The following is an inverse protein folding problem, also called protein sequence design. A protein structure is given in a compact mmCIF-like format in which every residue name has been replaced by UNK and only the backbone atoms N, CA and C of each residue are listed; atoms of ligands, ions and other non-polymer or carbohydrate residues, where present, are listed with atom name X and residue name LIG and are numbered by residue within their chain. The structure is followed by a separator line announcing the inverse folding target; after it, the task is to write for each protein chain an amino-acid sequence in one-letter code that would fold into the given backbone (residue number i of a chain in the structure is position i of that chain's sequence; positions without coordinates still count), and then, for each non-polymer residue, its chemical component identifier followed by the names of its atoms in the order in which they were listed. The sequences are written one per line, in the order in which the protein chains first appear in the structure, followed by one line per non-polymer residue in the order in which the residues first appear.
data_IF_830967979129
#
_entry.id   IF_830967979129
#
_cell.length_a   1.000
_cell.length_b   1.000
_cell.length_c   1.000
_cell.angle_alpha   90.00
_cell.angle_beta   90.00
_cell.angle_gamma   90.00
#
_symmetry.space_group_name_H-M   'P 1'
#
loop_
_entity.id
_entity.type
_entity.pdbx_description
1 polymer ?
#
# COMPACT_ATOMS: atom_id res chain seq x y z
N UNK A 1 0.28 11.09 22.82
CA UNK A 1 -0.41 9.95 22.97
C UNK A 1 0.81 8.48 22.74
N UNK A 2 1.21 7.60 23.76
CA UNK A 2 1.90 6.78 23.43
C UNK A 2 1.42 5.76 22.50
N UNK A 3 2.11 5.33 21.55
CA UNK A 3 1.86 4.39 20.48
C UNK A 3 1.96 2.71 21.46
N UNK A 4 0.69 2.21 20.64
CA UNK A 4 0.04 1.28 21.49
C UNK A 4 1.24 -0.02 21.04
N UNK A 5 2.13 -0.47 22.31
CA UNK A 5 3.68 -1.39 22.36
C UNK A 5 2.51 -2.38 21.51
N UNK A 6 3.05 -3.38 20.76
CA UNK A 6 2.57 -4.88 20.52
C UNK A 6 2.30 -5.58 21.43
N UNK A 7 2.11 -6.65 21.67
CA UNK A 7 2.43 -6.92 23.25
C UNK A 7 1.90 -8.89 22.68
N UNK A 8 2.85 -9.69 23.08
CA UNK A 8 2.74 -10.77 22.76
C UNK A 8 2.24 -11.84 24.12
N UNK A 9 1.12 -12.33 23.90
CA UNK A 9 1.21 -13.43 25.00
C UNK A 9 0.98 -14.63 24.87
N UNK A 10 2.13 -15.71 25.47
CA UNK A 10 2.19 -16.76 25.07
C UNK A 10 0.98 -18.00 25.94
N UNK A 11 -0.13 -18.94 25.70
CA UNK A 11 -0.81 -19.34 26.13
C UNK A 11 -0.48 -20.98 26.43
N UNK A 12 -1.06 -21.62 26.78
CA UNK A 12 -0.74 -22.97 26.81
C UNK A 12 -1.28 -23.77 25.48
N UNK A 13 -2.54 -23.25 24.82
CA UNK A 13 -2.85 -23.55 23.58
C UNK A 13 -3.22 -22.73 22.61
N UNK A 14 -1.95 -21.34 22.26
CA UNK A 14 -1.98 -20.64 21.42
C UNK A 14 -0.99 -19.14 21.82
N UNK A 15 -0.72 -18.43 20.90
CA UNK A 15 -0.09 -17.27 21.48
C UNK A 15 -1.61 -15.87 21.03
N UNK A 16 -1.48 -15.18 22.22
CA UNK A 16 -2.42 -14.26 22.01
C UNK A 16 -1.40 -12.95 22.00
N UNK A 17 -1.97 -12.09 20.33
CA UNK A 17 -1.18 -10.71 20.12
C UNK A 17 -2.15 -10.08 19.98
N UNK A 18 -1.87 -8.38 20.62
CA UNK A 18 -2.62 -7.05 20.83
C UNK A 18 -1.76 -6.01 20.05
N UNK A 19 -2.65 -5.67 19.32
CA UNK A 19 -2.10 -4.18 18.74
C UNK A 19 -3.33 -2.94 18.84
N UNK A 20 -2.73 -2.16 20.25
CA UNK A 20 -4.14 -0.78 20.58
C UNK A 20 -5.60 -1.87 21.07
N UNK A 21 -6.27 -1.35 20.42
CA UNK A 21 -7.84 -2.04 20.89
C UNK A 21 -7.77 -3.44 20.20
N UNK A 22 -7.18 -4.11 19.04
CA UNK A 22 -7.44 -4.91 18.34
C UNK A 22 -6.45 -6.17 18.92
N UNK A 23 -6.97 -7.24 19.57
CA UNK A 23 -6.31 -8.46 19.71
C UNK A 23 -7.27 -9.90 18.99
N UNK A 24 -6.60 -10.60 19.10
CA UNK A 24 -6.59 -12.07 18.15
C UNK A 24 -5.60 -12.78 19.29
N UNK A 25 -6.50 -14.12 19.11
CA UNK A 25 -5.57 -15.84 19.85
C UNK A 25 -5.10 -16.46 18.32
N UNK A 26 -4.34 -16.54 18.47
CA UNK A 26 -3.54 -18.00 17.49
C UNK A 26 -3.78 -19.05 17.84
N UNK A 27 -4.30 -20.03 17.67
CA UNK A 27 -4.40 -21.70 18.65
C UNK A 27 -2.85 -21.93 18.27
N UNK A 28 -2.24 -23.25 18.51
CA UNK A 28 -1.29 -23.64 18.62
C UNK A 28 -1.05 -24.33 17.09
N UNK A 29 -2.59 -24.75 16.92
CA UNK A 29 -2.78 -25.43 15.34
C UNK A 29 -2.39 -24.42 14.23
N UNK A 30 -2.36 -22.77 14.54
CA UNK A 30 -2.49 -21.90 13.63
C UNK A 30 -4.08 -21.21 13.65
N UNK A 31 -5.02 -21.85 14.10
CA UNK A 31 -6.47 -21.50 13.86
C UNK A 31 -6.83 -20.06 14.35
N UNK A 32 -7.42 -19.53 14.16
CA UNK A 32 -8.39 -18.24 14.32
C UNK A 32 -10.02 -18.40 14.66
N UNK A 33 -10.23 -18.25 15.63
CA UNK A 33 -12.11 -18.58 15.84
C UNK A 33 -12.39 -17.31 15.47
N UNK A 34 -13.67 -17.00 14.58
CA UNK A 34 -13.99 -15.49 14.38
C UNK A 34 -14.97 -15.40 14.95
N UNK A 35 -14.91 -14.21 15.90
CA UNK A 35 -16.06 -13.32 16.55
C UNK A 35 -16.52 -12.27 15.84
N UNK A 36 -17.86 -11.80 16.68
CA UNK A 36 -18.72 -11.37 15.49
C UNK A 36 -18.12 -9.82 15.76
N UNK A 37 -18.01 -8.97 14.93
CA UNK A 37 -17.51 -7.83 14.59
C UNK A 37 -16.37 -8.13 14.26
N UNK A 38 -15.16 -9.41 14.12
CA UNK A 38 -14.22 -9.32 13.49
C UNK A 38 -14.04 -9.09 11.92
N UNK A 39 -12.82 -8.67 11.10
CA UNK A 39 -12.55 -8.66 10.15
C UNK A 39 -10.95 -9.54 9.83
N UNK A 40 -10.86 -9.16 8.79
CA UNK A 40 -8.82 -9.46 8.43
C UNK A 40 -7.97 -8.73 8.97
N UNK A 41 -8.25 -7.57 8.42
CA UNK A 41 -7.10 -6.39 8.67
C UNK A 41 -7.02 -6.10 10.18
N UNK A 42 -7.82 -6.73 11.14
CA UNK A 42 -8.12 -6.72 12.59
C UNK A 42 -6.55 -7.45 13.08
N UNK A 43 -6.66 -8.50 12.60
CA UNK A 43 -5.80 -9.49 12.74
C UNK A 43 -4.83 -9.17 12.74
N UNK A 44 -4.61 -9.02 11.16
CA UNK A 44 -3.26 -8.33 11.02
C UNK A 44 -2.65 -7.35 11.50
N UNK A 45 -3.56 -6.41 11.87
CA UNK A 45 -3.19 -5.44 13.02
C UNK A 45 -2.62 -5.90 14.41
N UNK A 46 -3.06 -6.73 14.58
CA UNK A 46 -2.62 -7.40 16.43
C UNK A 46 -2.06 -8.43 16.31
N UNK A 47 -1.84 -9.06 14.51
CA UNK A 47 -0.22 -9.96 14.28
C UNK A 47 1.01 -9.14 13.77
N UNK A 48 1.07 -8.32 13.23
CA UNK A 48 2.00 -7.60 12.30
C UNK A 48 2.06 -6.11 12.51
N UNK A 49 1.10 -5.85 13.41
CA UNK A 49 1.09 -3.93 13.66
C UNK A 49 0.53 -3.41 12.48
N UNK A 50 0.19 -4.26 11.53
CA UNK A 50 -0.40 -2.97 10.24
C UNK A 50 -1.77 -3.94 9.64
N UNK A 51 -2.41 -2.91 8.77
CA UNK A 51 -3.63 -3.61 8.21
C UNK A 51 -3.49 -4.40 7.31
N UNK A 52 -2.77 -4.60 6.68
CA UNK A 52 -2.37 -5.23 4.76
C UNK A 52 -1.62 -6.78 4.89
N UNK A 53 -1.30 -7.36 5.93
CA UNK A 53 -1.17 -8.36 5.73
C UNK A 53 -2.06 -9.37 5.87
N UNK A 54 -3.07 -9.68 4.55
CA UNK A 54 -4.08 -10.50 4.53
C UNK A 54 -3.89 -11.66 3.87
N UNK A 55 -2.77 -12.05 2.95
CA UNK A 55 -2.70 -13.12 2.23
C UNK A 55 -1.91 -14.01 3.25
N UNK A 56 -1.84 -13.98 4.18
CA UNK A 56 -1.43 -14.84 5.45
C UNK A 56 -2.48 -15.64 6.13
N UNK A 57 -3.32 -15.24 5.60
CA UNK A 57 -4.64 -16.24 6.23
C UNK A 57 -5.30 -16.99 4.99
N UNK A 58 -5.48 -17.76 5.56
CA UNK A 58 -6.52 -18.85 4.83
C UNK A 58 -7.79 -19.82 5.73
N UNK A 59 -8.56 -20.24 4.47
CA UNK A 59 -9.94 -20.96 5.43
C UNK A 59 -9.40 -22.36 4.59
N UNK A 60 -10.78 -23.42 5.60
CA UNK A 60 -10.49 -24.69 5.13
C UNK A 60 -11.90 -24.79 4.23
N UNK A 61 -11.59 -25.44 2.60
CA UNK A 61 -12.68 -26.05 1.98
C UNK A 61 -13.58 -26.97 2.42
N UNK A 62 -14.45 -27.34 1.99
CA UNK A 62 -15.57 -28.56 2.71
C UNK A 62 -14.18 -30.05 2.37
N UNK A 63 -13.15 -30.29 1.43
CA UNK A 63 -12.16 -31.25 1.87
C UNK A 63 -11.53 -30.99 2.78
N UNK A 64 -10.95 -30.20 3.50
CA UNK A 64 -10.13 -29.94 4.66
C UNK A 64 -9.10 -28.64 3.42
N UNK A 65 -8.49 -28.69 2.66
CA UNK A 65 -7.81 -27.71 1.73
C UNK A 65 -7.94 -26.53 2.23
N UNK A 66 -6.48 -25.85 2.52
CA UNK A 66 -6.78 -24.41 2.57
C UNK A 66 -6.26 -23.26 1.14
N UNK A 67 -7.53 -22.23 0.88
CA UNK A 67 -7.98 -21.82 0.19
C UNK A 67 -7.88 -20.59 0.80
N UNK A 68 -7.65 -19.50 -0.36
CA UNK A 68 -7.36 -17.99 0.07
C UNK A 68 -8.47 -17.09 0.02
N UNK A 69 -8.90 -16.71 1.06
CA UNK A 69 -9.57 -15.72 1.64
C UNK A 69 -9.89 -14.29 0.44
N UNK A 70 -10.12 -14.49 -0.86
CA UNK A 70 -10.11 -13.58 -1.84
C UNK A 70 -10.96 -12.07 -1.36
N UNK A 71 -12.14 -12.08 -0.43
CA UNK A 71 -12.85 -10.64 0.10
C UNK A 71 -12.24 -11.21 1.54
N UNK A 72 -11.16 -9.87 1.80
CA UNK A 72 -10.95 -9.26 3.51
C UNK A 72 -12.21 -9.32 4.10
N UNK A 73 -13.48 -8.80 3.29
CA UNK A 73 -14.43 -8.94 4.63
C UNK A 73 -15.57 -9.98 4.37
N UNK A 74 -15.07 -10.86 3.92
CA UNK A 74 -15.98 -12.46 3.99
C UNK A 74 -15.48 -13.42 4.84
N UNK A 75 -15.26 -12.80 6.05
CA UNK A 75 -15.25 -13.86 7.28
C UNK A 75 -16.45 -13.67 8.22
N UNK A 76 -16.71 -14.89 8.56
CA UNK A 76 -18.04 -15.18 9.25
C UNK A 76 -18.17 -15.89 10.49
N UNK A 77 -18.83 -14.90 11.69
CA UNK A 77 -18.60 -14.84 12.80
C UNK A 77 -18.75 -16.82 13.21
N UNK A 78 -17.92 -17.69 13.95
CA UNK A 78 -17.70 -18.37 14.44
C UNK A 78 -17.44 -19.22 13.12
N UNK A 79 -16.55 -18.82 12.01
CA UNK A 79 -15.93 -20.04 11.02
C UNK A 79 -14.41 -19.84 11.76
N UNK A 80 -13.72 -20.58 11.37
CA UNK A 80 -12.09 -20.89 11.49
C UNK A 80 -11.51 -20.07 10.40
N UNK A 81 -10.73 -19.68 10.55
CA UNK A 81 -9.40 -19.19 9.81
C UNK A 81 -8.06 -19.95 10.65
N UNK A 82 -6.76 -19.56 9.19
CA UNK A 82 -5.94 -19.98 9.48
C UNK A 82 -4.66 -18.96 9.18
N UNK A 83 -3.78 -19.09 10.03
CA UNK A 83 -3.05 -18.36 10.08
C UNK A 83 -1.65 -18.62 9.13
N UNK A 84 -1.04 -18.64 8.03
CA UNK A 84 -0.70 -19.65 7.51
C UNK A 84 0.87 -19.95 7.79
N UNK A 85 1.56 -18.52 8.01
CA UNK A 85 3.19 -18.84 8.63
C UNK A 85 3.51 -19.72 9.96
N UNK A 86 1.86 -19.64 11.47
CA UNK A 86 2.04 -20.64 12.09
C UNK A 86 2.04 -22.34 11.69
N UNK A 87 1.51 -22.36 10.72
CA UNK A 87 1.06 -23.84 10.30
C UNK A 87 2.71 -24.28 9.11
N UNK A 88 3.15 -23.54 8.43
CA UNK A 88 3.97 -23.62 7.84
C UNK A 88 5.15 -23.46 9.10
N UNK A 89 5.40 -22.77 10.27
CA UNK A 89 6.47 -23.04 10.71
C UNK A 89 6.50 -24.44 11.77
N UNK A 90 5.61 -24.93 11.76
CA UNK A 90 5.13 -26.26 12.32
C UNK A 90 5.79 -27.62 11.56
N UNK A 91 5.24 -27.26 9.84
CA UNK A 91 5.95 -27.96 8.87
C UNK A 91 7.66 -27.85 9.07
N UNK A 92 7.99 -27.10 8.91
CA UNK A 92 9.68 -26.75 8.81
C UNK A 92 10.31 -26.95 10.15
N UNK A 93 9.45 -27.17 11.19
CA UNK A 93 10.03 -27.51 12.37
C UNK A 93 10.32 -29.45 12.44
N UNK A 94 9.20 -29.70 12.04
CA UNK A 94 9.51 -31.36 11.45
C UNK A 94 10.57 -31.57 10.56
N UNK A 95 11.27 -30.44 10.05
CA UNK A 95 12.31 -30.54 8.76
C UNK A 95 13.00 -30.64 8.86
N UNK A 96 13.50 -29.60 10.08
CA UNK A 96 15.37 -29.48 10.56
C UNK A 96 15.84 -27.92 9.77
N UNK A 97 14.87 -27.49 8.98
CA UNK A 97 15.77 -25.94 8.35
C UNK A 97 16.08 -24.91 8.78
N UNK A 98 17.31 -24.02 9.61
CA UNK A 98 17.79 -22.94 9.42
C UNK A 98 17.32 -21.82 8.50
N UNK A 99 16.64 -21.04 8.69
CA UNK A 99 16.31 -19.85 7.88
C UNK A 99 16.96 -18.47 8.79
N UNK A 100 18.09 -17.50 7.85
CA UNK A 100 19.01 -16.70 7.90
C UNK A 100 17.81 -15.25 7.84
N UNK A 101 18.33 -14.15 8.54
CA UNK A 101 17.55 -12.84 8.19
C UNK A 101 18.20 -12.06 6.56
N UNK A 102 17.74 -11.51 5.95
CA UNK A 102 17.76 -10.56 4.91
C UNK A 102 18.87 -8.97 5.47
N UNK A 103 19.76 -8.83 4.70
CA UNK A 103 21.00 -7.93 5.01
C UNK A 103 20.42 -6.73 5.25
N UNK A 104 20.93 -6.18 6.27
CA UNK A 104 20.70 -4.48 6.73
C UNK A 104 21.48 -3.60 5.23
N UNK A 105 20.46 -2.60 4.78
CA UNK A 105 20.38 -1.65 4.22
C UNK A 105 21.71 -0.27 4.49
N UNK A 106 22.20 -0.14 3.36
CA UNK A 106 23.67 0.64 3.96
C UNK A 106 22.89 2.34 3.95
N UNK A 107 23.21 2.66 5.51
CA UNK A 107 22.95 3.93 6.50
C UNK A 107 23.87 5.45 6.11
N UNK A 108 25.00 4.88 5.64
CA UNK A 108 25.63 5.55 5.45
C UNK A 108 26.04 6.29 4.54
N UNK A 109 25.55 5.79 3.11
CA UNK A 109 25.36 6.67 1.38
C UNK A 109 24.52 8.05 1.82
N UNK A 110 22.63 7.10 2.57
CA UNK A 110 22.18 8.32 2.33
C UNK A 110 22.50 9.24 3.66
N UNK A 111 23.13 9.31 4.76
CA UNK A 111 23.86 10.84 5.38
C UNK A 111 24.43 11.14 4.57
N UNK A 112 25.11 10.97 3.64
CA UNK A 112 25.83 11.75 2.64
C UNK A 112 25.24 12.64 1.73
N UNK A 113 24.14 11.82 1.10
CA UNK A 113 23.07 12.93 0.36
C UNK A 113 22.47 13.83 0.72
N UNK A 114 22.10 13.76 2.49
CA UNK A 114 21.15 14.50 3.11
C UNK A 114 21.98 15.94 3.11
N UNK A 115 23.75 15.79 3.79
CA UNK A 115 23.83 16.92 3.96
C UNK A 115 24.83 17.52 2.86
N UNK A 116 24.53 17.07 1.76
CA UNK A 116 24.96 17.94 0.26
C UNK A 116 23.68 18.86 0.63
N UNK A 117 22.39 18.17 0.02
CA UNK A 117 21.51 19.15 -0.29
C UNK A 117 21.18 20.30 1.19
N UNK A 118 21.40 19.85 2.33
CA UNK A 118 21.25 20.93 3.20
C UNK A 118 22.71 22.17 3.46
N UNK A 119 23.51 21.80 2.17
CA UNK A 119 24.51 22.86 1.91
C UNK A 119 23.68 23.87 0.54
N UNK A 120 23.38 23.34 0.00
CA UNK A 120 22.42 23.95 -1.48
C UNK A 120 20.91 25.07 -1.30
N UNK A 121 20.28 24.06 0.40
CA UNK A 121 18.84 25.04 -0.11
C UNK A 121 18.89 25.16 1.96
N UNK A 122 19.59 25.66 2.29
CA UNK A 122 19.94 25.84 3.79
C UNK A 122 18.45 26.47 4.53
N UNK A 123 17.10 27.06 3.83
CA UNK A 123 16.23 27.23 4.08
C UNK A 123 14.74 25.66 4.31
N UNK A 124 15.37 24.99 2.94
CA UNK A 124 14.60 23.65 2.91
C UNK A 124 15.31 22.48 3.68
N UNK A 125 16.75 22.78 3.86
CA UNK A 125 17.62 21.64 4.45
C UNK A 125 17.68 21.03 6.03
N UNK A 126 16.38 22.36 6.59
CA UNK A 126 16.05 22.12 7.77
C UNK A 126 14.83 21.44 7.92
N UNK A 127 13.86 21.10 7.16
CA UNK A 127 12.74 20.60 6.71
C UNK A 127 12.82 19.61 6.28
N UNK A 128 13.67 18.86 4.97
CA UNK A 128 14.71 17.67 4.53
C UNK A 128 15.23 17.10 5.11
N UNK A 129 15.96 17.59 6.20
CA UNK A 129 17.16 16.44 6.95
C UNK A 129 15.60 16.19 8.08
N UNK A 130 14.83 16.57 8.87
CA UNK A 130 13.58 16.33 9.63
C UNK A 130 12.71 15.14 8.94
N UNK A 131 12.32 15.37 7.33
CA UNK A 131 11.71 14.41 6.71
C UNK A 131 12.48 13.05 6.82
N UNK A 132 14.14 13.17 6.11
CA UNK A 132 14.82 11.83 6.08
C UNK A 132 15.18 11.40 7.43
N UNK A 133 15.56 11.74 8.02
CA UNK A 133 16.27 11.17 9.43
C UNK A 133 14.24 10.63 10.12
N UNK A 134 13.60 11.18 9.91
CA UNK A 134 11.96 10.72 10.10
C UNK A 134 11.51 9.42 9.78
N UNK A 135 12.25 9.03 8.28
CA UNK A 135 11.69 8.14 7.46
C UNK A 135 12.17 6.45 7.99
N UNK A 136 12.02 6.35 9.04
CA UNK A 136 12.62 5.10 9.28
C UNK A 136 11.63 3.89 10.06
N UNK A 137 10.34 5.10 10.38
CA UNK A 137 8.93 4.08 10.39
C UNK A 137 7.67 4.93 9.96
N UNK A 138 7.54 4.47 9.15
CA UNK A 138 6.03 5.27 8.41
C UNK A 138 4.86 5.81 9.51
N UNK A 139 5.01 4.83 10.84
CA UNK A 139 4.27 4.77 11.69
C UNK A 139 4.66 6.42 12.59
N UNK A 140 5.79 6.89 12.66
CA UNK A 140 6.39 7.96 13.47
C UNK A 140 5.89 9.07 13.04
N UNK A 141 5.06 9.38 12.01
CA UNK A 141 4.79 10.52 10.99
C UNK A 141 3.51 11.36 11.22
N UNK A 142 2.65 9.92 11.73
CA UNK A 142 1.36 10.71 12.60
C UNK A 142 1.54 10.94 13.40
N UNK A 143 2.20 10.73 14.48
CA UNK A 143 2.72 11.12 15.69
C UNK A 143 3.52 12.53 15.80
N UNK A 144 4.02 12.41 14.72
CA UNK A 144 4.90 14.02 14.55
C UNK A 144 3.78 15.57 14.47
N UNK A 145 3.14 14.92 13.32
CA UNK A 145 1.56 15.64 13.34
C UNK A 145 0.97 16.02 14.61
N UNK A 146 0.69 14.86 15.53
CA UNK A 146 0.12 15.34 16.61
C UNK A 146 0.47 16.08 17.93
N UNK A 147 2.28 15.68 17.29
CA UNK A 147 2.85 16.81 18.31
C UNK A 147 3.23 17.85 18.49
N UNK A 148 3.32 18.02 17.35
CA UNK A 148 3.44 19.46 16.64
C UNK A 148 1.81 20.38 17.16
N UNK A 149 1.06 19.74 17.74
CA UNK A 149 -0.58 20.75 17.68
C UNK A 149 -0.38 20.71 18.89
N UNK A 150 0.59 20.96 19.81
CA UNK A 150 0.62 21.24 21.29
C UNK A 150 1.44 22.26 21.78
N UNK A 151 2.10 23.16 20.53
CA UNK A 151 2.81 24.16 21.07
C UNK A 151 2.92 25.01 20.05
N UNK A 152 0.90 25.91 20.12
CA UNK A 152 0.47 26.96 19.32
C UNK A 152 0.76 28.48 20.19
N UNK A 153 1.37 28.00 21.59
CA UNK A 153 1.91 30.09 22.12
C UNK A 153 3.02 29.85 22.55
N UNK A 154 3.85 30.56 21.28
CA UNK A 154 4.91 30.61 21.58
C UNK A 154 6.38 30.10 20.32
N UNK A 155 6.47 31.43 19.41
CA UNK A 155 7.64 31.94 18.35
C UNK A 155 8.12 30.68 17.47
N UNK A 156 8.13 30.49 16.31
CA UNK A 156 8.80 30.05 15.74
C UNK A 156 7.94 29.07 14.13
N UNK A 157 8.17 29.88 12.98
CA UNK A 157 7.55 29.13 11.87
C UNK A 157 7.55 28.06 11.36
N UNK A 158 8.58 26.84 11.47
CA UNK A 158 9.41 26.13 10.84
C UNK A 158 9.43 24.63 11.26
N UNK A 159 8.31 24.27 11.88
CA UNK A 159 7.84 22.74 12.76
C UNK A 159 7.13 21.97 11.80
N UNK A 160 6.35 22.40 10.52
CA UNK A 160 5.02 21.42 10.80
C UNK A 160 5.14 20.47 9.27
N UNK A 161 6.43 20.93 8.77
CA UNK A 161 6.58 20.47 7.28
C UNK A 161 6.83 18.79 6.76
N UNK A 162 7.20 17.88 7.94
CA UNK A 162 7.69 16.71 8.05
C UNK A 162 5.98 15.53 7.50
N UNK A 163 5.04 16.18 8.32
CA UNK A 163 3.90 15.44 8.09
C UNK A 163 3.23 15.30 6.90
N UNK A 164 3.37 16.83 6.35
CA UNK A 164 2.47 16.89 4.79
C UNK A 164 2.59 15.62 3.49
N UNK A 165 4.19 15.54 3.51
CA UNK A 165 4.40 14.16 2.84
C UNK A 165 3.53 13.15 2.98
N UNK A 166 3.45 12.55 3.83
CA UNK A 166 3.47 11.01 4.43
C UNK A 166 1.79 10.86 4.60
N UNK A 167 1.01 11.81 5.16
CA UNK A 167 -0.74 11.97 5.16
C UNK A 167 -1.35 11.20 4.07
N UNK A 168 -1.18 12.39 3.07
CA UNK A 168 -1.82 11.50 1.72
C UNK A 168 -1.95 9.96 1.08
N UNK A 169 -0.51 9.87 1.26
CA UNK A 169 0.11 7.88 1.45
C UNK A 169 -1.08 7.61 2.12
N UNK A 170 -1.31 7.82 3.34
CA UNK A 170 -1.83 6.64 4.61
C UNK A 170 -3.27 7.12 4.11
N UNK A 171 -3.92 8.43 3.83
CA UNK A 171 -5.58 8.39 3.26
C UNK A 171 -6.04 7.59 1.93
N UNK A 172 -5.15 7.21 1.10
CA UNK A 172 -5.09 6.75 -0.12
C UNK A 172 -5.03 5.35 0.56
N UNK A 173 -4.19 4.77 1.30
CA UNK A 173 -4.14 3.11 1.77
C UNK A 173 -5.63 2.60 1.86
N UNK A 174 -6.11 3.53 3.53
CA UNK A 174 -7.23 2.92 3.42
C UNK A 174 -8.59 2.93 2.38
N UNK A 175 -8.86 3.61 1.60
CA UNK A 175 -9.57 3.78 0.43
C UNK A 175 -8.99 2.07 -0.09
N UNK A 176 -7.85 1.79 -0.22
CA UNK A 176 -7.42 0.76 -1.36
C UNK A 176 -7.34 -0.57 -0.78
N UNK A 177 -7.60 -0.45 0.54
CA UNK A 177 -7.86 -1.86 1.64
C UNK A 177 -9.40 -2.52 1.19
N UNK A 178 -10.07 -1.88 0.14
CA UNK A 178 -11.45 -2.46 0.01
C UNK A 178 -11.22 -3.08 -1.49
N UNK A 179 -10.24 -3.33 -1.89
CA UNK A 179 -10.19 -3.44 -3.41
C UNK A 179 -9.70 -4.62 -3.75
N UNK A 180 -9.88 -5.65 -4.66
CA UNK A 180 -9.02 -7.03 -5.04
C UNK A 180 -7.56 -6.91 -5.08
N UNK A 181 -6.78 -7.61 -4.86
CA UNK A 181 -5.09 -7.73 -5.18
C UNK A 181 -4.50 -6.78 -6.28
N UNK A 182 -5.18 -6.93 -7.57
CA UNK A 182 -5.07 -6.23 -9.18
C UNK A 182 -5.35 -4.62 -9.14
N UNK A 183 -6.92 -4.49 -8.22
CA UNK A 183 -7.15 -3.11 -8.30
C UNK A 183 -6.27 -1.99 -7.31
N UNK A 184 -5.94 -3.13 -5.99
CA UNK A 184 -4.59 -2.66 -5.10
C UNK A 184 -3.62 -2.12 -5.76
N UNK A 185 -2.94 -2.83 -6.55
CA UNK A 185 -2.03 -2.33 -6.74
C UNK A 185 -1.95 -1.06 -8.35
N UNK A 186 -2.77 -1.17 -9.05
CA UNK A 186 -3.25 -0.09 -9.88
C UNK A 186 -3.26 1.29 -8.88
N UNK A 187 -4.29 0.61 -8.56
CA UNK A 187 -4.84 1.83 -7.38
C UNK A 187 -3.23 2.79 -7.08
N UNK A 188 -2.71 2.09 -6.01
CA UNK A 188 -1.27 2.65 -5.11
C UNK A 188 -0.83 3.35 -6.46
N UNK A 189 -0.29 2.53 -7.83
CA UNK A 189 0.39 3.45 -8.62
C UNK A 189 -0.16 4.44 -9.42
N UNK A 190 -1.85 4.83 -9.12
CA UNK A 190 -2.41 5.78 -10.04
C UNK A 190 -2.27 7.32 -8.58
N UNK A 191 -1.94 6.06 -7.80
CA UNK A 191 -1.73 7.43 -6.72
C UNK A 191 -0.73 7.74 -6.42
N UNK A 192 0.50 7.19 -6.47
CA UNK A 192 1.56 8.17 -6.68
C UNK A 192 1.92 8.55 -8.02
N UNK A 193 1.23 8.35 -9.12
CA UNK A 193 1.09 9.42 -10.01
C UNK A 193 0.30 10.41 -10.11
N UNK A 194 -1.08 10.72 -9.03
CA UNK A 194 -1.41 11.65 -8.82
C UNK A 194 -0.87 12.68 -7.98
N UNK A 195 -0.14 12.34 -7.14
CA UNK A 195 0.79 12.80 -6.39
C UNK A 195 1.60 13.74 -6.89
N UNK A 196 2.70 12.96 -7.97
CA UNK A 196 3.01 13.20 -8.77
C UNK A 196 2.66 14.58 -9.80
N UNK A 197 1.60 14.40 -9.82
CA UNK A 197 0.74 15.43 -10.70
C UNK A 197 0.75 16.88 -10.42
N UNK A 198 0.10 15.85 -9.50
CA UNK A 198 -0.36 17.79 -8.21
C UNK A 198 1.15 18.46 -7.69
N UNK A 199 2.48 17.65 -7.72
CA UNK A 199 3.92 18.54 -7.50
C UNK A 199 3.97 19.29 -8.55
N UNK A 200 3.81 18.67 -9.73
CA UNK A 200 4.36 19.12 -10.70
C UNK A 200 3.07 19.99 -11.63
N UNK A 201 1.80 20.40 -11.13
CA UNK A 201 0.61 21.44 -11.53
C UNK A 201 0.05 20.60 -12.74
N UNK A 202 0.66 19.04 -12.82
CA UNK A 202 0.10 18.58 -14.12
C UNK A 202 -1.35 18.43 -14.10
N UNK A 203 -2.23 17.97 -14.88
CA UNK A 203 -3.18 17.63 -14.81
C UNK A 203 -3.29 15.97 -14.63
N UNK A 204 -4.70 15.93 -14.09
CA UNK A 204 -4.68 13.96 -13.21
C UNK A 204 -4.11 13.10 -15.00
N UNK A 205 -3.31 12.11 -14.72
CA UNK A 205 -2.50 11.41 -15.10
C UNK A 205 -3.34 10.64 -15.77
N UNK A 206 -3.50 10.50 -17.11
CA UNK A 206 -3.97 9.52 -18.28
C UNK A 206 -4.10 8.21 -17.59
N UNK A 207 -4.85 7.42 -18.53
CA UNK A 207 -5.21 5.93 -17.98
C UNK A 207 -3.70 5.06 -18.83
N UNK A 208 -3.42 4.56 -18.70
CA UNK A 208 -1.80 3.87 -19.45
C UNK A 208 -2.79 3.17 -20.16
N UNK A 209 -1.52 3.03 -21.25
CA UNK A 209 -2.34 2.30 -22.80
C UNK A 209 -2.56 0.45 -22.31
N UNK A 210 -1.98 -0.06 -21.33
CA UNK A 210 -1.58 -1.45 -20.69
C UNK A 210 -2.99 -1.77 -19.67
N UNK A 211 -3.48 -0.63 -19.68
CA UNK A 211 -4.79 -0.81 -18.99
C UNK A 211 -6.26 -0.67 -19.43
N UNK A 212 -6.02 -0.59 -20.90
CA UNK A 212 -6.75 -0.83 -21.92
C UNK A 212 -6.82 -2.05 -22.46
N UNK A 213 -8.23 -2.65 -22.84
CA UNK A 213 -8.36 -4.07 -22.74
C UNK A 213 -7.52 -4.27 -23.91
N UNK A 214 -6.79 -5.25 -24.39
CA UNK A 214 -6.10 -5.85 -25.69
C UNK A 214 -6.93 -6.04 -26.57
N UNK A 215 -7.94 -6.55 -25.85
CA UNK A 215 -9.45 -7.50 -26.72
C UNK A 215 -9.63 -6.25 -27.86
N UNK A 216 -9.07 -6.67 -28.92
CA UNK A 216 -9.55 -5.82 -29.87
C UNK A 216 -10.87 -6.40 -30.51
N UNK A 217 -11.87 -5.76 -30.87
CA UNK A 217 -13.29 -6.30 -31.53
C UNK A 217 -13.03 -7.18 -32.39
N UNK A 218 -11.77 -6.61 -33.36
CA UNK A 218 -11.73 -7.36 -34.77
C UNK A 218 -10.77 -9.04 -34.48
N UNK A 219 -10.32 -9.02 -33.40
CA UNK A 219 -9.78 -10.55 -33.18
C UNK A 219 -10.69 -11.05 -32.28
N UNK A 220 -11.69 -10.30 -31.75
CA UNK A 220 -13.15 -11.15 -31.17
C UNK A 220 -13.75 -11.30 -32.70
N UNK A 221 -14.18 -10.55 -33.45
CA UNK A 221 -14.72 -10.80 -34.72
C UNK A 221 -14.11 -12.29 -35.65
N UNK A 222 -12.47 -12.12 -35.26
CA UNK A 222 -12.08 -13.25 -36.70
C UNK A 222 -11.79 -14.51 -35.95
N UNK A 223 -11.61 -14.44 -34.41
CA UNK A 223 -12.07 -15.71 -33.45
C UNK A 223 -13.44 -16.12 -33.46
N UNK A 224 -14.45 -15.92 -33.75
CA UNK A 224 -15.77 -15.72 -33.51
C UNK A 224 -16.44 -16.68 -35.21
N UNK A 225 -15.74 -16.40 -36.14
CA UNK A 225 -15.44 -16.71 -37.48
C UNK A 225 -15.02 -18.45 -37.83
N UNK A 226 -13.88 -18.45 -36.98
CA UNK A 226 -12.84 -19.11 -37.30
C UNK A 226 -13.60 -20.54 -36.87
N UNK A 227 -14.52 -20.64 -35.50
CA UNK A 227 -15.01 -21.76 -34.59
C UNK A 227 -16.60 -21.96 -34.42
N UNK A 228 -16.53 -23.15 -34.35
CA UNK A 228 -18.15 -23.65 -33.93
C UNK A 228 -18.67 -22.46 -32.93
N UNK A 229 -20.02 -23.09 -32.67
CA UNK A 229 -20.93 -22.37 -31.56
C UNK A 229 -20.45 -22.24 -30.10
N UNK A 230 -19.65 -23.59 -29.48
CA UNK A 230 -19.56 -23.46 -28.34
C UNK A 230 -18.19 -22.73 -28.06
N UNK A 231 -16.99 -22.96 -29.50
CA UNK A 231 -16.07 -21.92 -29.32
C UNK A 231 -16.43 -20.31 -29.35
N UNK A 232 -17.14 -20.21 -30.25
CA UNK A 232 -17.89 -18.07 -30.30
C UNK A 232 -18.27 -18.32 -29.13
N UNK A 233 -18.83 -19.06 -27.95
CA UNK A 233 -19.74 -18.69 -27.22
C UNK A 233 -18.52 -18.33 -26.00
N UNK A 234 -17.33 -19.28 -25.86
CA UNK A 234 -16.20 -18.65 -24.76
C UNK A 234 -15.16 -17.77 -25.26
N UNK A 235 -15.49 -17.73 -26.55
CA UNK A 235 -14.51 -15.94 -26.86
C UNK A 235 -15.29 -14.95 -26.47
N UNK A 236 -16.65 -15.19 -26.53
CA UNK A 236 -17.32 -13.50 -26.29
C UNK A 236 -17.43 -14.05 -24.66
N UNK A 237 -17.59 -15.03 -23.88
CA UNK A 237 -17.42 -14.83 -22.45
C UNK A 237 -16.42 -14.33 -21.95
N UNK A 238 -14.77 -14.60 -22.17
CA UNK A 238 -13.49 -14.24 -22.61
C UNK A 238 -13.64 -12.59 -22.79
N UNK A 239 -14.00 -12.60 -24.33
CA UNK A 239 -13.69 -10.88 -23.95
C UNK A 239 -14.69 -10.08 -23.05
N UNK A 240 -16.33 -10.30 -22.98
CA UNK A 240 -16.82 -9.88 -21.57
C UNK A 240 -15.99 -9.13 -20.23
N UNK A 241 -15.68 -10.89 -20.03
CA UNK A 241 -14.69 -11.02 -18.96
C UNK A 241 -13.34 -10.08 -18.99
N UNK A 242 -13.04 -10.11 -19.84
CA UNK A 242 -11.68 -9.18 -20.24
C UNK A 242 -11.94 -7.61 -20.42
N UNK A 243 -13.15 -7.18 -20.59
CA UNK A 243 -13.55 -5.78 -20.53
C UNK A 243 -13.61 -5.24 -19.70
N UNK A 244 -14.57 -6.49 -18.59
CA UNK A 244 -15.32 -5.92 -17.51
C UNK A 244 -14.22 -5.73 -16.55
N UNK A 245 -12.92 -6.40 -16.64
CA UNK A 245 -11.62 -6.38 -15.93
C UNK A 245 -10.82 -4.99 -16.24
N UNK A 246 -10.78 -4.89 -17.38
CA UNK A 246 -9.97 -3.70 -17.58
C UNK A 246 -10.82 -2.56 -17.25
N UNK A 247 -12.19 -2.29 -17.40
CA UNK A 247 -13.03 -0.92 -16.97
C UNK A 247 -13.03 -1.25 -15.33
N UNK A 248 -12.80 -2.45 -14.78
CA UNK A 248 -12.44 -2.11 -13.40
C UNK A 248 -11.32 -1.77 -12.96
N UNK A 249 -10.01 -1.51 -13.61
CA UNK A 249 -8.65 -1.70 -13.21
C UNK A 249 -8.35 0.26 -13.75
N UNK A 250 -9.75 0.38 -14.74
CA UNK A 250 -9.59 1.83 -15.41
C UNK A 250 -9.90 2.70 -14.15
N UNK A 251 -11.25 2.37 -13.95
CA UNK A 251 -11.85 2.59 -12.76
C UNK A 251 -10.63 3.05 -11.10
N UNK A 252 -10.21 1.97 -10.96
CA UNK A 252 -9.29 2.13 -9.91
C UNK A 252 -7.94 2.85 -9.98
N UNK A 253 -7.70 3.10 -11.37
CA UNK A 253 -6.59 4.07 -11.71
C UNK A 253 -6.88 5.65 -11.72
N UNK A 254 -8.01 5.72 -12.34
CA UNK A 254 -8.88 7.24 -12.20
C UNK A 254 -9.10 7.60 -10.60
N UNK A 255 -9.63 6.71 -9.97
CA UNK A 255 -9.89 6.99 -8.53
C UNK A 255 -9.04 7.23 -7.97
N UNK A 256 -7.36 6.42 -7.81
CA UNK A 256 -6.60 6.53 -6.83
C UNK A 256 -5.81 7.79 -7.22
N UNK A 257 -5.76 8.19 -8.35
CA UNK A 257 -5.16 9.44 -9.03
C UNK A 257 -5.92 10.82 -8.70
N UNK A 258 -7.11 11.05 -8.54
CA UNK A 258 -8.17 12.04 -8.18
C UNK A 258 -8.43 12.00 -6.37
N UNK A 259 -8.10 10.78 -5.82
CA UNK A 259 -8.15 11.10 -4.60
C UNK A 259 -6.89 11.20 -4.07
N UNK A 260 -5.83 10.75 -4.19
CA UNK A 260 -4.67 11.28 -3.98
C UNK A 260 -4.75 12.93 -4.26
N UNK A 261 -4.72 13.30 -5.80
CA UNK A 261 -4.66 14.96 -5.82
C UNK A 261 -5.89 16.25 -5.06
N UNK A 262 -6.76 15.30 -4.58
CA UNK A 262 -8.00 15.87 -3.53
C UNK A 262 -7.45 15.86 -2.56
N UNK A 263 -6.64 15.00 -1.79
CA UNK A 263 -5.73 14.80 -0.61
C UNK A 263 -4.98 16.14 -0.10
N UNK A 264 -4.33 16.06 -1.36
CA UNK A 264 -3.16 16.84 -1.06
C UNK A 264 -3.61 18.41 -0.86
N UNK A 265 -4.66 18.54 -2.07
CA UNK A 265 -5.03 19.87 -1.95
C UNK A 265 -5.99 20.23 -0.44
N UNK A 266 -6.63 19.09 -0.34
CA UNK A 266 -7.20 19.76 0.99
C UNK A 266 -6.54 19.40 2.36
N UNK A 267 -5.46 18.63 2.47
CA UNK A 267 -4.28 18.93 3.21
C UNK A 267 -3.81 20.32 3.10
N UNK A 268 -3.10 20.64 2.16
CA UNK A 268 -2.74 22.32 1.83
C UNK A 268 -4.18 23.33 2.61
N UNK A 269 -4.90 23.16 2.19
CA UNK A 269 -6.06 24.23 2.74
C UNK A 269 -6.23 24.12 4.16
N UNK A 270 -6.46 22.69 4.44
CA UNK A 270 -6.66 22.35 6.18
C UNK A 270 -5.91 22.76 7.19
N UNK A 271 -4.32 23.13 6.87
CA UNK A 271 -3.45 23.64 7.56
C UNK A 271 -2.49 25.03 6.91
N UNK A 272 -3.74 25.59 6.28
CA UNK A 272 -3.44 26.80 5.65
C UNK A 272 -1.88 27.12 5.02
N UNK A 273 -1.75 26.16 4.19
CA UNK A 273 -0.36 25.52 4.20
C UNK A 273 -0.46 26.78 1.83
N UNK A 274 0.39 27.50 1.86
CA UNK A 274 0.70 27.85 -0.10
C UNK A 274 0.98 26.87 -0.42
N UNK A 275 -0.18 26.36 -1.76
CA UNK A 275 0.14 25.35 -2.81
C UNK A 275 1.93 24.77 -3.31
N UNK A 276 2.07 26.19 -4.05
CA UNK A 276 3.17 26.72 -4.27
C UNK A 276 4.90 26.00 -3.42
N UNK A 277 4.54 26.62 -2.52
CA UNK A 277 5.63 25.90 -1.57
C UNK A 277 5.54 24.33 -1.06
N UNK A 278 4.52 23.65 -1.05
CA UNK A 278 4.25 22.33 -1.01
C UNK A 278 4.60 21.33 -2.18
N UNK A 279 4.67 22.19 -3.66
CA UNK A 279 4.57 21.71 -4.68
C UNK A 279 6.41 21.48 -4.90
N UNK A 280 6.95 22.54 -4.73
CA UNK A 280 8.29 22.48 -4.71
C UNK A 280 9.19 21.85 -4.05
N UNK A 281 8.67 21.54 -2.43
CA UNK A 281 9.34 20.32 -1.67
C UNK A 281 9.10 18.85 -2.34
N UNK A 282 7.72 18.48 -2.86
CA UNK A 282 7.53 17.52 -3.49
C UNK A 282 8.53 17.05 -5.01
N UNK A 283 9.00 18.37 -5.63
CA UNK A 283 9.55 18.32 -6.96
C UNK A 283 10.83 18.52 -6.47
N UNK A 284 11.51 19.01 -5.17
CA UNK A 284 12.79 18.64 -4.75
C UNK A 284 13.09 17.18 -4.18
N UNK A 285 11.94 16.36 -3.69
CA UNK A 285 12.15 15.56 -3.04
C UNK A 285 12.10 14.06 -4.55
N UNK A 286 11.88 14.54 -5.82
CA UNK A 286 11.77 14.04 -7.10
C UNK A 286 13.29 14.30 -7.46
N UNK A 287 14.29 15.12 -7.37
CA UNK A 287 15.32 15.60 -7.79
C UNK A 287 14.97 16.43 -8.98
N UNK A 288 13.60 17.31 -9.28
CA UNK A 288 12.68 18.23 -10.12
C UNK A 288 12.43 17.28 -11.18
N UNK A 289 12.50 15.80 -10.91
CA UNK A 289 11.98 14.85 -12.10
C UNK A 289 10.24 14.10 -11.94
N UNK A 290 9.66 13.71 -12.72
CA UNK A 290 8.46 13.64 -12.68
C UNK A 290 8.69 12.17 -12.26
N UNK A 291 9.73 11.69 -13.66
CA UNK A 291 10.01 9.68 -12.66
C UNK A 291 10.69 9.73 -11.67
N UNK A 292 11.22 10.93 -11.24
CA UNK A 292 12.39 11.03 -9.42
C UNK A 292 11.50 10.38 -8.92
N UNK A 293 10.54 11.44 -8.78
CA UNK A 293 9.34 11.85 -7.68
C UNK A 293 8.35 10.43 -7.70
N UNK A 294 8.03 10.13 -8.77
CA UNK A 294 6.83 9.02 -9.05
C UNK A 294 7.75 7.47 -8.67
N UNK A 295 9.34 7.83 -8.62
CA UNK A 295 9.89 5.99 -8.69
C UNK A 295 10.05 6.01 -6.86
N UNK A 296 10.21 6.89 -6.43
CA UNK A 296 10.48 7.23 -4.84
C UNK A 296 9.62 6.98 -4.56
N UNK A 297 8.42 7.20 -4.88
CA UNK A 297 7.01 7.18 -4.33
C UNK A 297 6.28 5.52 -4.30
N UNK A 298 6.35 5.19 -5.46
CA UNK A 298 6.29 4.25 -5.54
C UNK A 298 7.20 2.93 -5.49
N UNK A 299 8.30 3.07 -4.61
CA UNK A 299 9.57 2.53 -3.87
C UNK A 299 8.99 1.98 -2.48
N UNK A 300 8.50 2.89 -2.23
CA UNK A 300 8.28 3.09 -0.37
C UNK A 300 6.52 2.53 -0.47
N UNK A 301 5.93 2.39 -1.41
CA UNK A 301 4.47 2.02 -1.45
C UNK A 301 5.14 0.25 -2.15
N UNK A 302 5.38 -0.15 -2.23
CA UNK A 302 5.99 -0.93 -3.00
C UNK A 302 6.81 -2.24 -1.38
N UNK A 303 7.86 -1.44 -0.68
CA UNK A 303 8.23 -2.38 0.56
C UNK A 303 7.25 -3.02 1.18
N UNK A 304 5.79 -2.90 0.83
CA UNK A 304 4.60 -3.55 2.07
C UNK A 304 4.64 -4.74 0.92
N UNK A 305 5.05 -5.27 -0.22
CA UNK A 305 4.75 -6.04 -0.83
C UNK A 305 6.13 -7.30 -0.93
N UNK A 306 5.78 -8.09 -0.81
CA UNK A 306 7.07 -9.59 -1.10
C UNK A 306 6.54 -10.31 -1.95
N UNK A 307 7.35 -11.02 -2.69
CA UNK A 307 7.54 -12.59 -3.66
C UNK A 307 6.33 -11.91 -4.95
N UNK A 308 5.67 -12.80 -5.07
CA UNK A 308 5.00 -12.69 -6.51
C UNK A 308 3.88 -11.21 -6.51
N UNK A 309 3.53 -10.74 -5.27
CA UNK A 309 2.75 -9.40 -5.23
C UNK A 309 3.89 -8.14 -5.76
N UNK A 310 5.24 -8.47 -5.27
CA UNK A 310 5.89 -7.20 -5.48
C UNK A 310 6.11 -7.49 -6.83
N UNK A 311 6.47 -8.33 -7.84
CA UNK A 311 6.22 -8.41 -9.49
C UNK A 311 5.35 -7.96 -10.59
N UNK A 312 4.03 -8.15 -9.32
CA UNK A 312 3.09 -7.54 -10.06
C UNK A 312 2.32 -6.15 -9.70
N UNK A 313 3.08 -5.55 -8.66
CA UNK A 313 3.01 -4.18 -8.63
C UNK A 313 3.88 -3.35 -8.96
N UNK A 314 5.27 -4.17 -9.69
CA UNK A 314 6.15 -3.38 -10.58
C UNK A 314 5.81 -3.99 -12.56
N UNK A 315 4.77 -4.71 -12.54
CA UNK A 315 4.79 -4.80 -13.79
C UNK A 315 3.29 -4.18 -14.61
N UNK A 316 3.47 -3.77 -15.66
CA UNK A 316 4.50 -3.00 -16.32
C UNK A 316 5.59 -2.52 -15.37
N UNK A 317 6.85 -2.03 -16.19
CA UNK A 317 7.48 -1.73 -15.13
C UNK A 317 7.00 0.23 -15.68
N UNK A 318 6.67 1.36 -14.35
CA UNK A 318 6.50 2.28 -14.08
C UNK A 318 7.18 3.10 -15.12
N UNK A 319 6.57 4.14 -15.77
CA UNK A 319 6.81 5.12 -16.30
C UNK A 319 6.25 5.86 -16.29
N UNK A 320 6.08 7.54 -15.77
CA UNK A 320 5.31 8.42 -15.64
C UNK A 320 4.94 8.52 -16.96
N UNK A 321 3.72 9.19 -17.83
CA UNK A 321 3.23 9.09 -18.60
C UNK A 321 4.14 10.70 -18.96
N UNK A 322 4.67 10.58 -20.38
CA UNK A 322 5.79 12.03 -20.50
C UNK A 322 3.86 12.91 -21.38
N UNK A 323 4.08 13.97 -20.80
CA UNK A 323 3.14 14.57 -21.14
C UNK A 323 3.25 15.41 -22.45
#
# INVERSE_FOLDING_TARGET
MTMPHRQTIKLSNGTTYKYGKYSVTVGTDGSIRVKAGDWLSKYSAAIYGNFWTLDVFSRTDRSGKYIDIRDPHWIYMGETIYHMPTIWGRQNFSSGATMTAPPIVDIEKRKREVEHFKKEHPEAAEVAAKVVLGLHSLTEVAEILETLGFLSEGAGELASGVGIVLFPIHATLDVITAWKSAERHIGLRASAYGITAWAFGDPPPPIPRWLHSEVSEAAVQQAMKAGDRQFQRSVKEAAAGAQYNASRLQHAWTEGSDKAMKALDELVRKKNLKKQDCQVIFQAMGDDSRNGLAMKILNEMAEKFSGSELRAFWAPPPQYPSS
#
